data_IF_343065454176
#
_entry.id   IF_343065454176
#
_cell.length_a   1.000
_cell.length_b   1.000
_cell.length_c   1.000
_cell.angle_alpha   90.00
_cell.angle_beta   90.00
_cell.angle_gamma   90.00
#
_symmetry.space_group_name_H-M   'P 1'
#
loop_
_entity.id
_entity.type
_entity.pdbx_description
1 polymer ?
#
# COMPACT_ATOMS: atom_id res chain seq x y z
N UNK A 1 -18.81 -15.19 66.91
CA UNK A 1 -18.23 -15.72 65.81
C UNK A 1 -18.34 -14.46 64.88
N UNK A 2 -17.77 -13.47 64.42
CA UNK A 2 -17.89 -12.58 63.61
C UNK A 2 -17.27 -13.12 62.41
N UNK A 3 -17.79 -13.37 60.66
CA UNK A 3 -16.79 -13.04 60.11
C UNK A 3 -16.79 -12.11 59.20
N UNK A 4 -15.37 -11.80 59.15
CA UNK A 4 -15.16 -10.51 58.70
C UNK A 4 -14.94 -10.79 57.13
N UNK A 5 -16.06 -10.71 56.31
CA UNK A 5 -15.69 -10.60 54.68
C UNK A 5 -14.21 -9.72 54.09
N UNK A 6 -13.67 -10.52 53.91
CA UNK A 6 -12.29 -9.48 52.81
C UNK A 6 -13.06 -9.18 51.58
N UNK A 7 -13.75 -8.05 51.22
CA UNK A 7 -13.95 -7.56 49.56
C UNK A 7 -12.36 -7.16 49.03
N UNK A 8 -12.02 -8.37 48.19
CA UNK A 8 -10.91 -8.33 47.29
C UNK A 8 -11.67 -7.59 46.04
N UNK A 9 -10.99 -6.24 45.93
CA UNK A 9 -11.70 -5.41 44.72
C UNK A 9 -10.15 -5.97 43.71
N UNK A 10 -10.79 -6.26 42.72
CA UNK A 10 -10.29 -6.47 41.53
C UNK A 10 -10.19 -5.57 41.02
N UNK A 11 -8.68 -4.97 40.15
CA UNK A 11 -8.45 -3.88 39.26
C UNK A 11 -9.14 -4.32 38.41
N UNK A 12 -10.09 -2.72 38.42
CA UNK A 12 -10.70 -2.78 36.80
C UNK A 12 -9.50 -2.87 35.70
N UNK A 13 -9.34 -4.13 35.10
CA UNK A 13 -8.29 -3.98 34.03
C UNK A 13 -8.69 -2.83 33.36
N UNK A 14 -7.82 -1.80 32.89
CA UNK A 14 -8.03 -0.38 32.33
C UNK A 14 -8.13 -1.24 30.65
N UNK A 15 -8.31 -0.99 29.62
CA UNK A 15 -9.23 -0.90 28.54
C UNK A 15 -6.91 -0.88 27.84
N UNK A 16 -6.39 -1.07 27.97
CA UNK A 16 -4.81 -1.12 27.21
C UNK A 16 -5.61 -0.55 25.57
N UNK A 17 -5.57 1.02 25.32
CA UNK A 17 -5.46 1.53 24.37
C UNK A 17 -4.70 0.82 23.13
N UNK A 18 -5.16 0.72 22.23
CA UNK A 18 -4.23 0.32 20.92
C UNK A 18 -3.24 1.64 20.70
N UNK A 19 -1.95 1.20 20.71
CA UNK A 19 -1.04 2.55 20.65
C UNK A 19 -0.29 2.48 19.45
N UNK A 20 -0.74 0.86 18.23
CA UNK A 20 -0.24 0.99 17.06
C UNK A 20 -0.10 2.63 16.12
N UNK A 21 0.89 2.74 15.23
CA UNK A 21 1.16 3.51 14.23
C UNK A 21 0.38 3.10 12.98
N UNK A 22 -0.08 3.91 12.23
CA UNK A 22 -0.93 3.74 11.10
C UNK A 22 0.02 3.56 10.00
N UNK A 23 -0.44 3.47 8.71
CA UNK A 23 0.28 3.82 7.86
C UNK A 23 -0.27 4.88 7.38
N UNK A 24 -0.88 5.57 7.57
CA UNK A 24 -1.77 6.71 7.08
C UNK A 24 -1.46 7.72 8.40
N UNK A 25 -0.71 8.47 8.98
CA UNK A 25 -0.33 9.04 9.85
C UNK A 25 -1.34 9.84 10.23
N UNK A 26 -2.54 10.08 9.83
CA UNK A 26 -3.95 11.37 10.07
C UNK A 26 -4.83 10.26 10.37
N UNK A 27 -4.86 8.71 11.30
CA UNK A 27 -5.46 8.18 11.25
C UNK A 27 -5.12 7.65 12.24
N UNK A 28 -3.64 8.53 13.21
CA UNK A 28 -3.16 8.42 14.52
C UNK A 28 -4.09 8.77 15.23
N UNK A 29 -4.98 8.45 16.16
CA UNK A 29 -5.57 8.87 17.05
C UNK A 29 -5.27 9.44 18.53
N UNK A 30 -4.73 9.96 19.30
CA UNK A 30 -3.78 10.47 20.30
C UNK A 30 -4.31 11.21 21.53
N UNK A 31 -6.11 11.53 21.25
CA UNK A 31 -6.88 12.41 21.87
C UNK A 31 -7.07 11.82 23.36
N UNK A 32 -6.89 10.68 23.60
CA UNK A 32 -6.84 9.52 25.07
C UNK A 32 -5.64 10.20 26.24
N UNK A 33 -4.65 10.68 25.28
CA UNK A 33 -3.46 11.57 26.27
C UNK A 33 -3.84 13.02 26.84
N UNK A 34 -5.00 13.09 26.78
CA UNK A 34 -5.69 14.16 27.38
C UNK A 34 -5.65 14.06 29.22
N UNK A 35 -5.75 12.53 29.28
CA UNK A 35 -5.64 12.84 31.02
C UNK A 35 -4.19 11.85 30.96
N UNK A 36 -3.68 12.22 31.27
CA UNK A 36 -1.93 12.74 32.22
C UNK A 36 -1.92 10.84 32.66
N UNK A 37 -2.96 10.42 33.22
CA UNK A 37 -2.71 8.98 34.02
C UNK A 37 -2.45 8.13 32.83
N UNK A 38 -2.60 8.39 31.58
CA UNK A 38 -2.36 7.78 30.62
C UNK A 38 -0.88 7.91 29.61
N UNK A 39 -0.08 8.66 30.18
CA UNK A 39 1.07 8.79 29.93
C UNK A 39 2.16 7.57 30.12
N UNK A 40 2.25 6.97 29.16
CA UNK A 40 3.31 5.47 29.56
C UNK A 40 4.65 5.56 28.48
N UNK A 41 5.09 6.97 27.71
CA UNK A 41 5.82 6.59 26.80
C UNK A 41 6.90 7.90 27.06
N UNK A 42 7.59 7.79 26.08
CA UNK A 42 8.68 8.97 26.14
C UNK A 42 8.27 9.93 25.20
N UNK A 43 7.56 9.85 24.12
CA UNK A 43 6.85 10.67 23.10
C UNK A 43 5.44 11.20 23.85
N UNK A 44 4.85 10.62 24.39
CA UNK A 44 3.34 10.92 25.33
C UNK A 44 3.45 12.73 25.52
N UNK A 45 4.14 13.20 26.09
CA UNK A 45 4.28 14.53 26.00
C UNK A 45 3.77 15.35 24.41
N UNK A 46 4.04 14.87 23.41
CA UNK A 46 4.14 15.42 22.34
C UNK A 46 3.12 15.27 21.35
N UNK A 47 2.51 13.92 21.61
CA UNK A 47 1.21 13.59 21.17
C UNK A 47 -0.03 13.97 21.71
N UNK A 48 -0.32 14.87 22.70
CA UNK A 48 -1.15 15.97 22.80
C UNK A 48 -0.90 17.06 23.34
N UNK A 49 -0.61 18.24 22.96
CA UNK A 49 -0.48 19.45 23.73
C UNK A 49 -1.14 20.05 23.62
N UNK A 50 -2.23 20.38 24.65
CA UNK A 50 -3.11 21.27 24.59
C UNK A 50 -3.22 23.01 24.41
N UNK A 51 -4.08 23.41 23.77
CA UNK A 51 -4.08 24.74 22.74
C UNK A 51 -5.15 25.71 23.67
N UNK A 52 -5.44 25.76 24.89
CA UNK A 52 -6.31 26.52 25.73
C UNK A 52 -7.78 26.19 25.27
N UNK A 53 -8.21 25.75 24.17
CA UNK A 53 -9.71 25.67 23.82
C UNK A 53 -10.43 24.28 24.41
N UNK A 54 -11.34 24.72 24.33
CA UNK A 54 -12.02 22.80 24.55
C UNK A 54 -12.14 21.88 23.39
N UNK A 55 -11.62 20.77 23.75
CA UNK A 55 -10.62 19.95 22.38
C UNK A 55 -10.25 20.75 21.39
N UNK A 56 -9.13 21.35 22.09
CA UNK A 56 -8.21 21.94 20.93
C UNK A 56 -6.96 21.48 21.64
N UNK A 57 -5.58 20.30 20.76
CA UNK A 57 -5.03 20.50 20.98
C UNK A 57 -3.60 19.78 19.17
N UNK A 58 -2.48 20.12 19.73
CA UNK A 58 -1.74 19.63 18.31
C UNK A 58 -1.04 18.44 18.48
N UNK A 59 -1.06 17.15 17.78
CA UNK A 59 -0.54 16.20 17.99
C UNK A 59 0.87 16.30 17.27
N UNK A 60 2.50 15.96 17.31
CA UNK A 60 3.29 15.92 16.75
C UNK A 60 3.32 14.24 16.77
N UNK A 61 4.48 13.89 15.80
CA UNK A 61 5.12 12.73 14.88
C UNK A 61 6.03 12.53 13.99
N UNK A 62 6.33 11.23 13.86
CA UNK A 62 7.62 11.22 12.28
C UNK A 62 7.81 9.86 12.45
N UNK A 63 8.54 9.29 11.19
CA UNK A 63 8.87 8.18 11.10
C UNK A 63 10.87 8.22 10.31
N UNK A 64 11.57 7.55 10.63
CA UNK A 64 12.91 7.59 10.00
C UNK A 64 12.99 6.11 9.58
N UNK A 65 13.33 5.49 8.55
CA UNK A 65 13.81 4.41 7.62
C UNK A 65 14.89 4.67 6.91
N UNK A 66 15.82 3.83 7.31
CA UNK A 66 16.85 3.69 6.67
C UNK A 66 16.49 2.16 5.84
N UNK A 67 16.54 2.28 4.36
CA UNK A 67 16.05 0.68 3.52
C UNK A 67 18.22 0.33 2.60
N UNK A 68 18.45 -0.50 2.74
CA UNK A 68 19.88 -0.97 1.83
C UNK A 68 18.98 -1.98 1.09
N UNK A 69 19.47 -1.71 -0.38
CA UNK A 69 19.11 -2.90 -1.24
C UNK A 69 20.32 -3.16 -2.51
N UNK A 70 19.98 -4.39 -2.59
CA UNK A 70 20.87 -4.96 -3.61
C UNK A 70 20.70 -6.14 -4.54
N UNK A 71 19.81 -5.51 -5.94
CA UNK A 71 19.44 -6.26 -7.06
C UNK A 71 21.05 -6.69 -8.04
N UNK A 72 20.56 -7.58 -8.09
CA UNK A 72 21.90 -8.23 -8.67
C UNK A 72 20.99 -8.80 -10.78
N UNK A 73 21.37 -8.75 -11.64
CA UNK A 73 20.81 -8.36 -12.68
C UNK A 73 19.28 -7.62 -12.56
N UNK A 74 19.35 -6.46 -12.85
CA UNK A 74 18.04 -5.66 -12.98
C UNK A 74 17.47 -5.70 -14.03
N UNK A 75 16.48 -5.63 -14.07
CA UNK A 75 15.37 -6.04 -15.57
C UNK A 75 15.80 -6.93 -16.13
N UNK A 76 16.14 -8.40 -15.44
CA UNK A 76 16.41 -9.57 -15.96
C UNK A 76 17.97 -9.31 -17.33
N UNK A 77 18.45 -8.47 -16.24
CA UNK A 77 19.84 -8.59 -17.06
C UNK A 77 20.01 -7.61 -18.27
N UNK A 78 19.03 -6.79 -18.41
CA UNK A 78 19.21 -5.31 -19.50
C UNK A 78 20.57 -4.07 -18.40
N UNK A 79 20.32 -4.21 -17.05
CA UNK A 79 21.39 -3.68 -16.74
C UNK A 79 22.73 -4.71 -16.41
N UNK A 80 23.68 -4.46 -16.70
CA UNK A 80 25.03 -5.17 -16.82
C UNK A 80 25.66 -5.32 -15.60
N UNK A 81 25.59 -4.36 -14.55
CA UNK A 81 26.05 -4.31 -12.97
C UNK A 81 24.78 -4.56 -11.78
N UNK A 82 25.45 -5.02 -10.67
CA UNK A 82 24.34 -5.43 -9.80
C UNK A 82 24.36 -4.02 -9.27
N UNK A 83 23.08 -3.38 -8.74
CA UNK A 83 22.61 -2.65 -8.64
C UNK A 83 22.69 -2.32 -7.03
N UNK A 84 23.47 -1.48 -5.64
CA UNK A 84 23.59 -1.70 -4.76
C UNK A 84 22.73 -0.12 -4.36
N UNK A 85 22.53 0.06 -3.18
CA UNK A 85 21.83 1.58 -2.48
C UNK A 85 21.07 1.64 -1.58
N UNK A 86 21.11 2.92 -1.22
CA UNK A 86 20.53 3.07 0.41
C UNK A 86 19.46 4.33 0.30
N UNK A 87 18.35 3.91 0.85
CA UNK A 87 16.99 4.70 0.70
C UNK A 87 17.07 5.15 2.02
N UNK A 88 16.68 6.63 2.69
CA UNK A 88 16.71 7.38 3.50
C UNK A 88 15.57 7.93 3.55
N UNK A 89 14.40 7.76 4.29
CA UNK A 89 13.23 8.11 4.66
C UNK A 89 13.17 8.66 5.94
N UNK A 90 13.06 10.50 6.10
CA UNK A 90 12.56 11.06 7.31
C UNK A 90 10.89 11.53 6.77
N UNK A 91 10.19 11.75 7.89
CA UNK A 91 8.51 11.99 7.57
C UNK A 91 8.43 12.78 9.26
N UNK A 92 7.83 13.82 8.90
CA UNK A 92 7.48 14.55 10.67
C UNK A 92 6.08 15.35 10.11
N UNK A 93 5.22 15.49 11.33
CA UNK A 93 3.96 15.97 10.82
C UNK A 93 3.39 16.44 12.30
N UNK A 94 2.29 17.68 12.12
CA UNK A 94 2.03 17.84 13.16
C UNK A 94 0.42 17.83 12.73
N UNK A 95 -0.57 17.65 13.71
CA UNK A 95 -1.95 17.30 13.39
C UNK A 95 -2.72 18.55 14.71
N UNK A 96 -3.42 19.61 14.45
CA UNK A 96 -4.08 20.61 14.96
C UNK A 96 -5.51 20.36 14.90
N UNK A 97 -6.07 19.98 16.07
CA UNK A 97 -7.56 19.78 16.45
C UNK A 97 -8.34 21.21 17.07
N UNK A 98 -9.02 21.93 16.15
CA UNK A 98 -9.39 22.86 16.50
C UNK A 98 -11.30 22.49 16.68
N UNK A 99 -11.43 22.20 18.31
CA UNK A 99 -12.69 22.20 18.42
C UNK A 99 -13.41 20.52 17.85
N UNK A 100 -14.18 20.73 17.91
CA UNK A 100 -15.09 19.17 17.25
C UNK A 100 -14.89 18.77 15.49
N UNK A 101 -14.71 20.20 15.06
CA UNK A 101 -15.29 20.39 13.62
C UNK A 101 -13.58 20.80 12.55
N UNK A 102 -12.35 21.43 13.36
CA UNK A 102 -11.80 21.94 11.90
C UNK A 102 -10.40 21.19 12.69
N UNK A 103 -10.03 20.15 11.50
CA UNK A 103 -8.39 19.69 11.79
C UNK A 103 -7.65 20.18 10.82
N UNK A 104 -6.66 20.24 10.78
CA UNK A 104 -5.69 21.05 9.69
C UNK A 104 -4.10 19.57 9.99
N UNK A 105 -3.61 19.34 9.36
CA UNK A 105 -2.68 17.91 9.08
C UNK A 105 -1.37 18.68 8.35
N UNK A 106 -0.09 18.48 8.75
CA UNK A 106 1.27 18.71 7.75
C UNK A 106 1.84 17.86 8.26
N UNK A 107 1.94 17.01 7.06
CA UNK A 107 3.66 16.35 7.22
C UNK A 107 4.37 16.88 6.22
N UNK A 108 5.62 16.82 6.60
CA UNK A 108 6.63 16.73 5.81
C UNK A 108 6.97 15.99 5.49
N UNK A 109 8.21 15.55 3.82
CA UNK A 109 8.70 14.27 3.65
C UNK A 109 10.26 14.54 3.33
N UNK A 110 10.98 14.19 3.48
CA UNK A 110 12.34 13.83 2.83
C UNK A 110 12.96 12.41 2.57
N UNK A 111 13.27 12.60 0.97
CA UNK A 111 13.75 10.92 0.54
C UNK A 111 15.46 11.38 -0.33
N UNK A 112 15.98 10.15 0.41
CA UNK A 112 17.32 10.54 -0.65
C UNK A 112 17.57 9.46 -0.93
N UNK A 113 18.24 9.43 -1.84
CA UNK A 113 19.12 7.82 -2.49
C UNK A 113 20.47 8.12 -2.73
N UNK A 114 21.02 7.13 -2.23
CA UNK A 114 22.66 7.10 -2.21
C UNK A 114 22.92 5.41 -3.21
N UNK A 115 24.45 5.65 -3.96
CA UNK A 115 25.03 4.46 -4.48
C UNK A 115 23.98 4.16 -5.67
N UNK A 116 23.35 4.20 -6.04
CA UNK A 116 22.53 4.11 -7.17
C UNK A 116 23.31 3.95 -8.51
N UNK A 117 23.64 2.91 -9.37
CA UNK A 117 24.09 3.37 -10.44
C UNK A 117 23.05 3.52 -11.68
N UNK A 118 23.89 5.12 -12.21
CA UNK A 118 22.83 5.75 -13.09
C UNK A 118 22.10 7.10 -12.27
N UNK A 119 22.33 7.16 -10.98
CA UNK A 119 21.91 8.44 -9.94
C UNK A 119 20.78 7.65 -9.56
N UNK A 120 20.17 9.09 -8.62
CA UNK A 120 18.64 8.63 -8.22
C UNK A 120 17.64 8.12 -8.87
N UNK A 121 16.42 7.57 -8.67
CA UNK A 121 15.42 7.97 -9.17
C UNK A 121 14.05 8.69 -8.60
N UNK A 122 13.10 9.35 -9.63
CA UNK A 122 12.28 10.18 -9.27
C UNK A 122 11.33 9.81 -7.63
N UNK A 123 11.33 8.34 -8.05
CA UNK A 123 10.59 7.94 -6.76
C UNK A 123 11.16 7.47 -4.97
N UNK A 124 12.38 7.77 -5.51
CA UNK A 124 12.90 7.31 -4.29
C UNK A 124 14.46 8.62 -4.03
N UNK A 125 14.08 9.79 -4.34
CA UNK A 125 14.68 11.20 -4.11
C UNK A 125 13.57 12.88 -4.31
N UNK A 126 13.57 12.63 -2.83
CA UNK A 126 12.84 14.26 -3.00
C UNK A 126 13.53 15.00 -1.30
N UNK A 127 14.26 16.05 -1.42
CA UNK A 127 15.07 16.42 -0.08
C UNK A 127 13.86 17.29 0.86
N UNK A 128 13.16 17.89 0.51
CA UNK A 128 11.98 18.23 1.15
C UNK A 128 11.00 18.69 0.54
N UNK A 129 9.58 18.18 0.91
CA UNK A 129 8.23 18.52 0.00
C UNK A 129 7.37 18.64 1.36
N UNK A 130 6.09 18.69 1.24
CA UNK A 130 4.71 18.02 1.88
C UNK A 130 4.46 16.63 1.49
N UNK A 131 4.72 15.66 1.53
CA UNK A 131 4.13 14.45 1.80
C UNK A 131 2.64 14.70 1.98
N UNK A 132 1.63 15.53 3.12
CA UNK A 132 0.52 15.84 3.07
C UNK A 132 0.40 17.33 3.63
N UNK A 133 -0.86 18.16 3.21
CA UNK A 133 -0.94 19.43 4.11
C UNK A 133 -2.36 19.02 3.41
N UNK A 134 -3.30 19.25 4.77
CA UNK A 134 -5.02 19.42 4.12
C UNK A 134 -5.80 20.15 5.48
N UNK A 135 -6.21 20.85 5.29
CA UNK A 135 -7.60 21.06 5.99
C UNK A 135 -8.75 20.25 6.26
N UNK A 136 -9.46 19.78 7.53
CA UNK A 136 -10.99 18.84 7.59
C UNK A 136 -11.59 19.88 7.98
N UNK A 137 -13.22 20.21 7.07
CA UNK A 137 -13.92 20.13 7.73
C UNK A 137 -15.18 19.29 8.40
N UNK A 138 -15.85 19.22 9.61
CA UNK A 138 -17.16 18.47 9.88
C UNK A 138 -16.47 17.52 11.47
N UNK A 139 -17.39 16.95 11.54
CA UNK A 139 -17.54 16.48 13.18
C UNK A 139 -17.74 14.95 13.08
N UNK A 140 -16.86 14.14 13.30
CA UNK A 140 -16.62 12.38 13.36
C UNK A 140 -17.37 11.94 14.78
N UNK A 141 -17.70 12.53 15.65
CA UNK A 141 -18.54 12.25 16.82
C UNK A 141 -19.98 11.72 16.94
N UNK A 142 -20.61 11.94 16.09
CA UNK A 142 -21.98 11.80 15.39
C UNK A 142 -22.15 10.28 14.63
N UNK A 143 -23.29 9.85 15.28
CA UNK A 143 -23.59 8.78 14.21
C UNK A 143 -23.90 8.31 13.10
N UNK A 144 -24.12 9.29 12.56
CA UNK A 144 -23.76 9.81 10.90
C UNK A 144 -23.23 10.98 11.03
N UNK A 145 -21.90 11.42 10.00
CA UNK A 145 -21.03 12.30 9.95
C UNK A 145 -20.71 12.33 8.17
N UNK A 146 -20.53 13.71 7.95
CA UNK A 146 -19.88 13.82 6.83
C UNK A 146 -18.74 14.42 7.11
N UNK A 147 -17.27 14.53 6.31
CA UNK A 147 -16.09 15.47 6.32
C UNK A 147 -15.81 15.96 5.58
N UNK A 148 -15.44 17.14 5.30
CA UNK A 148 -14.72 17.47 3.99
C UNK A 148 -13.09 17.94 4.23
N UNK A 149 -12.26 16.98 3.29
CA UNK A 149 -10.99 17.13 3.33
C UNK A 149 -10.30 17.94 1.78
N UNK A 150 -9.67 19.01 1.80
CA UNK A 150 -9.41 19.63 1.38
C UNK A 150 -7.72 20.18 1.16
N UNK A 151 -6.81 20.06 0.45
CA UNK A 151 -5.69 19.95 0.38
C UNK A 151 -4.71 18.46 -0.48
N UNK A 152 -3.30 18.43 0.24
CA UNK A 152 -2.50 17.19 -0.33
C UNK A 152 -2.76 16.48 0.73
N UNK A 153 -2.95 15.13 0.09
CA UNK A 153 -3.46 13.82 0.95
C UNK A 153 -3.18 12.73 0.52
N UNK A 154 -2.80 11.49 1.23
CA UNK A 154 -2.61 10.23 1.03
C UNK A 154 -3.83 9.48 0.46
N UNK A 155 -4.09 8.37 -0.38
CA UNK A 155 -5.14 7.88 -0.85
C UNK A 155 -4.66 6.27 -0.87
N UNK A 156 -5.48 5.62 0.62
CA UNK A 156 -5.01 4.10 0.40
C UNK A 156 -6.50 3.34 0.73
N UNK A 157 -6.70 2.48 0.01
CA UNK A 157 -8.35 1.67 -0.18
C UNK A 157 -8.05 0.43 -0.33
N UNK A 158 -8.88 -0.67 0.10
CA UNK A 158 -8.74 -1.80 0.10
C UNK A 158 -7.71 -2.91 0.19
N UNK A 159 -7.07 -3.96 0.26
CA UNK A 159 -5.91 -4.41 0.16
C UNK A 159 -4.71 -3.77 -0.82
N UNK A 160 -4.86 -2.16 -1.29
CA UNK A 160 -3.80 -1.54 -1.99
C UNK A 160 -3.57 -2.15 -3.12
N UNK A 161 -4.59 -3.00 -3.85
CA UNK A 161 -4.37 -3.39 -5.41
C UNK A 161 -4.58 -2.54 -6.07
N UNK A 162 -5.39 -1.40 -6.06
CA UNK A 162 -5.65 0.13 -7.07
C UNK A 162 -5.35 0.92 -6.50
N UNK A 163 -5.06 1.21 -5.36
CA UNK A 163 -5.29 2.46 -4.61
C UNK A 163 -3.99 2.34 -3.69
N UNK A 164 -3.12 2.64 -3.49
CA UNK A 164 -2.45 2.62 -2.43
C UNK A 164 -1.04 3.86 -1.96
N UNK A 165 -0.46 3.98 -1.16
CA UNK A 165 0.43 5.15 -1.01
C UNK A 165 1.35 4.61 -1.72
N UNK A 166 1.73 3.39 -1.77
CA UNK A 166 3.28 2.82 -2.38
C UNK A 166 4.27 3.17 -1.48
N UNK A 167 4.21 2.38 -0.37
CA UNK A 167 4.86 2.40 1.05
C UNK A 167 6.23 1.96 0.07
N UNK A 168 6.63 0.94 -0.60
CA UNK A 168 7.82 0.30 -0.76
C UNK A 168 8.83 1.72 -1.56
N UNK A 169 8.47 2.26 -2.21
CA UNK A 169 9.87 3.43 -2.49
C UNK A 169 9.78 4.54 -2.00
N UNK A 170 11.09 5.13 -1.74
CA UNK A 170 11.48 5.93 -0.80
C UNK A 170 10.58 6.73 -0.56
N UNK A 171 10.00 7.76 -1.44
CA UNK A 171 8.91 8.56 -1.74
C UNK A 171 7.25 8.01 -1.94
N UNK A 172 6.63 8.45 -0.93
CA UNK A 172 5.38 7.67 -0.81
C UNK A 172 4.10 8.60 -2.09
N UNK A 173 2.99 8.38 -2.46
CA UNK A 173 2.23 8.49 -3.53
C UNK A 173 0.96 9.38 -2.55
N UNK A 174 1.18 11.06 -3.26
CA UNK A 174 0.25 11.94 -2.65
C UNK A 174 -0.40 12.24 -3.86
N UNK A 175 -1.43 13.30 -3.29
CA UNK A 175 -2.68 13.91 -4.50
C UNK A 175 -2.90 15.20 -3.61
N UNK A 176 -3.13 15.84 -4.62
CA UNK A 176 -3.98 16.99 -4.35
C UNK A 176 -5.31 17.18 -4.97
N UNK A 177 -5.98 17.54 -3.77
CA UNK A 177 -7.91 18.04 -4.54
C UNK A 177 -8.32 18.25 -3.15
N UNK A 178 -9.56 17.16 -3.26
CA UNK A 178 -10.77 17.22 -2.32
C UNK A 178 -11.17 15.80 -2.31
N UNK A 179 -11.45 15.58 -0.77
CA UNK A 179 -12.35 14.18 -0.54
C UNK A 179 -13.12 14.67 0.43
N UNK A 180 -14.31 13.91 0.08
CA UNK A 180 -15.74 13.77 1.30
C UNK A 180 -15.51 12.28 2.07
N UNK A 181 -15.46 12.27 3.23
CA UNK A 181 -15.47 11.02 4.25
C UNK A 181 -16.98 10.75 4.92
N UNK A 182 -17.44 9.93 4.67
CA UNK A 182 -19.02 9.91 5.50
C UNK A 182 -18.87 8.62 6.19
N UNK A 183 -19.91 8.86 7.24
CA UNK A 183 -20.87 7.64 7.81
C UNK A 183 -21.97 7.36 7.71
N UNK A 184 -22.42 6.43 7.31
CA UNK A 184 -24.23 6.61 7.10
C UNK A 184 -24.47 4.92 7.43
N UNK A 185 -24.89 5.07 8.50
CA UNK A 185 -25.10 3.78 9.26
C UNK A 185 -24.24 2.73 9.45
N UNK A 186 -23.69 1.70 8.97
CA UNK A 186 -22.82 0.92 8.58
C UNK A 186 -21.74 1.19 7.79
N UNK A 187 -22.01 2.07 6.83
CA UNK A 187 -21.18 2.33 6.03
C UNK A 187 -20.29 3.11 5.76
N UNK A 188 -18.67 3.06 5.60
CA UNK A 188 -18.08 4.14 5.89
C UNK A 188 -17.89 4.18 4.29
N UNK A 189 -18.09 5.40 3.54
CA UNK A 189 -18.07 6.00 2.27
C UNK A 189 -16.99 7.13 2.52
N UNK A 190 -16.22 7.21 1.27
CA UNK A 190 -15.22 8.25 0.73
C UNK A 190 -15.69 8.64 -1.23
N UNK A 191 -15.65 9.96 -0.94
CA UNK A 191 -15.59 10.15 -2.75
C UNK A 191 -14.66 10.92 -2.65
N UNK A 192 -13.50 11.25 -3.60
CA UNK A 192 -12.69 12.47 -4.16
C UNK A 192 -12.83 12.29 -5.17
N UNK A 193 -11.64 13.66 -5.76
CA UNK A 193 -11.46 14.54 -7.22
C UNK A 193 -9.96 15.03 -6.46
N UNK A 194 -9.04 14.70 -7.34
CA UNK A 194 -7.83 14.70 -6.90
C UNK A 194 -6.87 14.46 -8.15
N UNK A 195 -5.34 15.35 -8.22
CA UNK A 195 -4.23 14.75 -9.31
C UNK A 195 -3.41 14.07 -8.40
N UNK A 196 -2.59 13.63 -9.09
CA UNK A 196 -1.33 13.17 -8.73
C UNK A 196 -0.26 14.10 -8.33
N UNK A 197 0.42 14.05 -7.12
CA UNK A 197 1.70 14.81 -7.16
C UNK A 197 2.84 14.28 -8.01
N UNK A 198 3.68 15.29 -8.53
CA UNK A 198 4.31 14.84 -9.27
C UNK A 198 5.66 15.41 -8.77
N UNK A 199 6.47 14.28 -8.11
CA UNK A 199 7.83 14.19 -7.45
C UNK A 199 8.58 14.93 -8.71
N UNK A 200 9.29 15.96 -7.62
CA UNK A 200 10.74 16.79 -8.83
C UNK A 200 12.00 16.80 -7.60
N UNK A 201 13.17 16.68 -7.68
CA UNK A 201 14.15 16.75 -7.34
C UNK A 201 14.17 17.90 -6.38
N UNK A 202 14.52 18.15 -5.26
CA UNK A 202 14.90 19.54 -4.53
C UNK A 202 13.68 19.93 -3.70
N UNK A 203 13.09 20.89 -3.14
CA UNK A 203 12.97 21.63 -1.80
C UNK A 203 11.77 22.46 -2.51
N UNK A 204 10.32 21.94 -1.83
CA UNK A 204 8.81 22.31 -2.34
C UNK A 204 8.45 23.11 -3.46
N UNK A 205 9.34 22.00 -4.53
CA UNK A 205 8.20 22.46 -5.80
C UNK A 205 7.85 21.25 -6.65
N UNK A 206 7.41 20.38 -5.31
CA UNK A 206 5.88 19.71 -6.24
C UNK A 206 4.82 20.19 -6.55
N UNK A 207 4.25 19.75 -7.89
CA UNK A 207 3.11 20.46 -7.88
C UNK A 207 2.14 19.66 -8.72
N UNK A 208 0.70 19.49 -8.77
CA UNK A 208 -0.32 18.75 -9.13
C UNK A 208 0.69 18.26 -10.71
N UNK A 209 -0.04 17.18 -10.93
CA UNK A 209 -0.07 16.52 -12.59
C UNK A 209 -0.95 16.95 -13.06
N UNK A 210 -1.24 17.93 -13.71
CA UNK A 210 -2.04 18.55 -14.98
C UNK A 210 -2.54 17.88 -16.30
N UNK A 211 -1.55 16.79 -16.38
CA UNK A 211 -1.90 15.51 -17.61
C UNK A 211 -2.74 14.59 -16.84
N UNK A 212 -3.03 14.18 -15.74
CA UNK A 212 -3.67 13.13 -14.50
C UNK A 212 -4.61 13.70 -14.24
N UNK A 213 -5.92 13.20 -14.47
CA UNK A 213 -7.48 13.65 -13.05
C UNK A 213 -7.73 12.14 -12.53
N UNK A 214 -7.46 12.06 -11.42
CA UNK A 214 -8.14 10.93 -10.94
C UNK A 214 -9.68 11.23 -9.91
N UNK A 215 -10.49 10.64 -9.75
CA UNK A 215 -11.91 10.61 -8.70
C UNK A 215 -12.30 9.28 -8.50
N UNK A 216 -12.88 9.08 -7.52
CA UNK A 216 -13.68 7.99 -6.99
C UNK A 216 -14.51 7.81 -6.04
N UNK A 217 -15.11 6.61 -5.65
CA UNK A 217 -16.42 6.75 -4.78
C UNK A 217 -15.91 5.56 -4.18
N UNK A 218 -15.29 4.94 -2.76
CA UNK A 218 -15.18 3.76 -2.34
C UNK A 218 -16.44 3.69 -0.88
N UNK A 219 -16.74 2.57 -1.12
CA UNK A 219 -17.98 2.18 0.21
C UNK A 219 -17.29 1.08 0.70
N UNK A 220 -17.29 1.14 2.21
CA UNK A 220 -16.88 -0.51 3.14
C UNK A 220 -18.01 -0.87 3.93
N UNK A 221 -18.32 -1.71 3.96
CA UNK A 221 -19.36 -2.05 4.81
C UNK A 221 -19.09 -3.51 5.81
N UNK A 222 -19.29 -3.44 7.01
CA UNK A 222 -19.40 -5.02 7.90
C UNK A 222 -20.81 -5.68 7.57
N UNK A 223 -20.48 -7.14 6.50
CA UNK A 223 -21.50 -7.71 6.48
C UNK A 223 -22.09 -8.96 7.13
N UNK A 224 -20.95 -10.03 7.71
CA UNK A 224 -21.68 -11.15 8.48
C UNK A 224 -20.14 -11.61 9.31
N UNK A 225 -20.52 -11.73 10.77
CA UNK A 225 -19.02 -12.51 10.97
C UNK A 225 -17.67 -12.13 10.99
N UNK A 226 -16.89 -10.81 10.97
CA UNK A 226 -15.63 -10.39 10.40
C UNK A 226 -15.60 -10.34 8.98
N UNK A 227 -17.13 -10.40 8.19
CA UNK A 227 -16.78 -10.13 6.87
C UNK A 227 -17.15 -9.39 6.28
N UNK A 228 -16.25 -8.12 5.83
CA UNK A 228 -16.82 -6.97 5.10
C UNK A 228 -16.92 -7.04 3.11
N UNK A 229 -17.81 -6.39 3.14
CA UNK A 229 -17.66 -5.60 1.57
C UNK A 229 -17.36 -4.56 1.32
N UNK A 230 -16.79 -4.12 0.38
CA UNK A 230 -16.16 -3.25 -0.24
C UNK A 230 -16.69 -2.87 -1.83
N UNK A 231 -17.72 -1.73 -2.09
CA UNK A 231 -17.89 -1.44 -3.39
C UNK A 231 -17.67 -0.28 -4.21
N UNK A 232 -16.95 0.32 -5.23
CA UNK A 232 -16.08 1.08 -5.74
C UNK A 232 -16.38 0.82 -7.02
N UNK A 233 -16.28 2.54 -7.52
CA UNK A 233 -16.19 3.51 -8.85
C UNK A 233 -15.03 4.01 -8.55
N UNK A 234 -14.17 3.71 -9.74
CA UNK A 234 -12.42 5.13 -9.87
C UNK A 234 -12.88 5.13 -11.49
N UNK A 235 -12.40 6.87 -11.36
CA UNK A 235 -12.55 7.22 -12.80
C UNK A 235 -10.97 7.22 -12.80
N UNK A 236 -10.29 7.69 -13.94
CA UNK A 236 -9.04 7.88 -14.29
C UNK A 236 -9.06 8.40 -15.64
N UNK A 237 -8.25 9.75 -15.74
CA UNK A 237 -8.02 10.30 -17.04
C UNK A 237 -6.60 10.51 -17.33
N UNK A 238 -5.85 10.52 -18.18
CA UNK A 238 -4.37 10.62 -18.53
C UNK A 238 -3.87 11.18 -19.89
N UNK A 239 -3.56 11.92 -20.30
CA UNK A 239 -2.98 12.51 -21.12
C UNK A 239 -2.15 11.30 -22.01
N UNK A 240 -1.27 10.83 -21.71
CA UNK A 240 0.17 10.15 -21.67
C UNK A 240 0.04 8.71 -21.79
N UNK A 241 -0.93 7.74 -21.58
CA UNK A 241 -1.22 6.82 -20.71
C UNK A 241 0.02 5.69 -21.92
N UNK A 242 0.27 4.83 -21.22
CA UNK A 242 1.51 3.99 -22.99
C UNK A 242 1.36 2.60 -22.29
N UNK A 243 0.84 1.94 -23.37
CA UNK A 243 0.79 0.12 -23.33
C UNK A 243 1.93 -0.17 -24.78
N UNK A 244 1.90 -1.55 -24.42
CA UNK A 244 2.76 -2.25 -25.62
C UNK A 244 2.07 -1.43 -27.00
N UNK A 245 1.08 -1.87 -27.48
CA UNK A 245 0.39 -1.34 -28.72
C UNK A 245 0.32 0.53 -28.60
N UNK A 246 1.25 1.26 -27.75
CA UNK A 246 1.68 2.45 -28.31
C UNK A 246 1.19 3.57 -27.00
N UNK A 247 0.65 4.95 -27.32
CA UNK A 247 0.76 5.67 -25.84
C UNK A 247 -0.67 6.40 -27.17
N UNK A 248 -1.78 7.12 -26.18
CA UNK A 248 -2.26 7.53 -26.39
C UNK A 248 -2.98 8.33 -24.93
N UNK A 249 -4.36 9.17 -25.39
CA UNK A 249 -5.15 9.86 -24.22
C UNK A 249 -6.02 8.34 -23.48
N UNK A 250 -5.73 8.43 -22.15
CA UNK A 250 -7.28 7.27 -21.48
C UNK A 250 -8.04 7.97 -20.95
N UNK A 251 -8.97 7.73 -21.23
CA UNK A 251 -10.28 7.44 -20.14
C UNK A 251 -10.68 6.35 -19.64
N UNK A 252 -10.64 6.08 -18.18
CA UNK A 252 -10.90 4.56 -17.63
C UNK A 252 -11.77 4.53 -16.63
N UNK A 253 -12.90 4.10 -16.53
CA UNK A 253 -13.51 3.53 -15.69
C UNK A 253 -13.41 2.35 -14.85
N UNK A 254 -13.39 2.24 -13.92
CA UNK A 254 -13.17 1.16 -13.05
C UNK A 254 -14.28 0.70 -12.13
N UNK A 255 -15.09 -0.49 -12.14
CA UNK A 255 -16.12 -0.69 -10.88
C UNK A 255 -15.19 -2.30 -10.73
N UNK A 256 -15.30 -1.99 -8.81
CA UNK A 256 -14.95 -3.31 -8.59
C UNK A 256 -15.83 -3.64 -6.96
N UNK A 257 -15.27 -4.70 -6.69
CA UNK A 257 -16.05 -5.47 -5.59
C UNK A 257 -15.23 -6.51 -4.86
N UNK A 258 -15.22 -6.26 -3.78
CA UNK A 258 -14.11 -6.83 -2.55
C UNK A 258 -15.10 -7.64 -1.66
N UNK A 259 -14.56 -8.60 -1.24
CA UNK A 259 -15.49 -9.28 0.02
C UNK A 259 -14.19 -10.13 0.91
N UNK A 260 -14.14 -9.78 2.09
CA UNK A 260 -12.80 -9.76 2.82
C UNK A 260 -13.26 -10.66 4.24
N UNK A 261 -12.06 -11.08 4.96
CA UNK A 261 -12.13 -11.65 6.06
C UNK A 261 -10.85 -11.45 6.45
N UNK A 262 -10.41 -10.64 7.81
CA UNK A 262 -9.39 -10.29 8.20
C UNK A 262 -8.37 -11.36 9.15
N UNK A 263 -7.63 -11.48 9.20
CA UNK A 263 -6.28 -12.93 9.72
C UNK A 263 -6.82 -12.73 11.47
N UNK A 264 -6.40 -13.83 11.30
CA UNK A 264 -7.27 -14.48 12.81
C UNK A 264 -6.17 -13.83 14.06
N UNK A 265 -6.64 -13.02 14.74
CA UNK A 265 -5.58 -12.50 16.37
C UNK A 265 -5.69 -13.52 16.94
N UNK A 266 -6.81 -14.55 17.45
CA UNK A 266 -7.13 -14.73 18.91
C UNK A 266 -7.46 -16.31 18.42
N UNK A 267 -8.29 -16.97 17.58
CA UNK A 267 -8.88 -18.08 17.46
C UNK A 267 -8.38 -18.73 16.04
N UNK A 268 -8.49 -20.22 16.16
CA UNK A 268 -8.19 -20.79 14.79
C UNK A 268 -9.17 -20.55 13.50
N UNK A 269 -8.95 -19.85 12.43
CA UNK A 269 -9.67 -19.07 11.56
C UNK A 269 -9.14 -19.04 10.41
N UNK A 270 -9.91 -19.68 9.23
CA UNK A 270 -10.06 -19.11 7.86
C UNK A 270 -9.81 -17.42 7.52
N UNK A 271 -9.32 -17.15 6.88
CA UNK A 271 -8.96 -15.49 6.03
C UNK A 271 -9.13 -15.63 5.32
N UNK A 272 -9.70 -14.87 4.05
CA UNK A 272 -9.95 -14.35 2.83
C UNK A 272 -9.89 -12.88 2.27
N UNK A 273 -9.73 -12.80 1.06
CA UNK A 273 -9.85 -11.24 0.57
C UNK A 273 -9.80 -11.48 -0.89
N UNK A 274 -11.13 -11.50 -1.51
CA UNK A 274 -11.51 -11.62 -3.29
C UNK A 274 -12.17 -10.32 -4.04
N UNK A 275 -11.31 -10.43 -4.86
CA UNK A 275 -11.64 -8.94 -5.47
C UNK A 275 -11.69 -9.16 -7.02
N UNK A 276 -13.27 -8.73 -7.45
CA UNK A 276 -13.05 -8.96 -8.86
C UNK A 276 -13.80 -7.00 -9.36
N UNK A 277 -12.78 -6.96 -10.27
CA UNK A 277 -12.17 -5.43 -11.63
C UNK A 277 -13.20 -5.67 -13.17
N UNK A 278 -13.47 -4.83 -13.23
CA UNK A 278 -13.92 -4.37 -14.80
C UNK A 278 -13.68 -3.07 -15.11
N UNK A 279 -12.99 -3.01 -16.40
CA UNK A 279 -12.76 -1.69 -16.33
C UNK A 279 -13.14 -1.46 -18.07
N UNK A 280 -13.50 -0.23 -18.27
CA UNK A 280 -14.22 0.20 -19.40
C UNK A 280 -13.59 1.91 -19.63
N UNK A 281 -13.59 2.21 -20.99
CA UNK A 281 -13.32 3.50 -21.68
C UNK A 281 -13.43 3.64 -22.88
N UNK A 282 -12.20 4.66 -22.90
CA UNK A 282 -11.61 4.60 -24.21
C UNK A 282 -10.05 4.83 -23.93
N UNK A 283 -9.21 4.17 -25.24
CA UNK A 283 -8.09 4.45 -25.28
C UNK A 283 -7.31 5.00 -26.72
N UNK A 284 -7.09 6.29 -27.05
CA UNK A 284 -6.87 6.85 -28.55
C UNK A 284 -8.38 7.18 -28.49
N UNK A 285 -8.65 6.46 -30.24
CA UNK A 285 -9.89 6.28 -30.79
C UNK A 285 -10.18 4.48 -30.47
N UNK A 286 -10.01 4.27 -29.70
CA UNK A 286 -10.21 2.68 -29.30
C UNK A 286 -10.98 2.42 -27.81
N UNK A 287 -11.74 1.50 -27.93
CA UNK A 287 -12.41 1.18 -26.44
C UNK A 287 -11.02 0.37 -25.57
N UNK A 288 -11.69 0.51 -24.03
CA UNK A 288 -11.13 -0.29 -23.47
C UNK A 288 -12.17 -1.68 -23.21
N UNK A 289 -11.48 -2.82 -22.64
CA UNK A 289 -12.35 -3.88 -21.77
C UNK A 289 -11.90 -4.70 -21.55
N UNK A 290 -10.93 -4.15 -20.08
CA UNK A 290 -10.26 -5.09 -19.31
C UNK A 290 -10.95 -5.83 -18.16
N UNK A 291 -10.05 -6.39 -17.09
CA UNK A 291 -10.64 -6.62 -16.04
C UNK A 291 -9.26 -7.55 -15.33
N UNK A 292 -9.96 -8.26 -13.78
CA UNK A 292 -8.96 -8.94 -12.92
C UNK A 292 -9.52 -9.53 -11.48
N UNK A 293 -9.05 -10.51 -11.47
CA UNK A 293 -10.10 -11.47 -10.31
C UNK A 293 -8.35 -11.25 -9.80
N UNK A 294 -8.53 -11.24 -8.09
CA UNK A 294 -8.28 -11.15 -7.02
C UNK A 294 -8.31 -12.51 -5.81
N UNK A 295 -7.32 -12.88 -5.33
CA UNK A 295 -8.34 -13.81 -4.37
C UNK A 295 -6.75 -14.01 -3.57
N UNK A 296 -6.50 -14.14 -2.59
CA UNK A 296 -6.00 -14.28 -1.44
C UNK A 296 -7.08 -15.62 -0.26
N UNK A 297 -6.42 -16.74 0.32
CA UNK A 297 -7.00 -17.46 0.97
C UNK A 297 -6.42 -18.21 2.17
N UNK A 298 -5.96 -18.39 3.53
CA UNK A 298 -5.61 -18.54 4.45
C UNK A 298 -6.14 -19.10 5.53
N UNK A 299 -5.12 -19.98 6.48
CA UNK A 299 -5.94 -20.23 7.65
C UNK A 299 -4.68 -20.41 8.40
N UNK A 300 -5.69 -19.68 10.07
CA UNK A 300 -3.99 -19.67 10.77
C UNK A 300 -4.54 -20.33 12.19
N UNK A 301 -3.21 -21.21 12.54
CA UNK A 301 -3.64 -22.35 13.58
C UNK A 301 -2.85 -21.43 14.79
N UNK A 302 -3.89 -20.67 15.51
CA UNK A 302 -3.47 -19.65 16.59
C UNK A 302 -3.10 -21.01 17.93
N UNK A 303 -3.73 -22.07 17.75
CA UNK A 303 -3.21 -22.76 19.38
C UNK A 303 -2.29 -23.78 18.85
N UNK A 304 -1.73 -23.56 17.82
CA UNK A 304 0.09 -24.14 17.76
C UNK A 304 0.80 -23.33 18.09
N UNK A 305 2.09 -23.66 18.65
CA UNK A 305 3.61 -22.90 18.83
C UNK A 305 3.74 -21.99 17.26
N UNK A 306 4.20 -21.11 17.43
CA UNK A 306 4.32 -19.82 16.25
C UNK A 306 3.37 -19.70 15.72
N UNK A 307 2.12 -20.31 15.72
CA UNK A 307 0.99 -19.49 15.61
C UNK A 307 0.95 -19.53 13.61
N UNK A 308 1.33 -20.55 13.36
CA UNK A 308 1.46 -20.48 11.81
C UNK A 308 0.68 -20.27 10.84
N UNK A 309 0.71 -19.63 9.83
CA UNK A 309 -0.45 -19.81 8.74
C UNK A 309 -0.06 -20.01 7.28
N UNK A 310 -1.07 -20.39 6.77
CA UNK A 310 -0.67 -21.13 5.46
C UNK A 310 -1.82 -20.33 4.78
N UNK A 311 -1.16 -19.40 3.60
CA UNK A 311 -2.21 -18.82 2.65
C UNK A 311 -1.53 -19.04 1.02
N UNK A 312 -2.42 -19.09 -0.09
CA UNK A 312 -2.44 -19.42 -1.13
C UNK A 312 -3.54 -17.80 -1.42
N UNK A 313 -2.21 -17.14 -2.81
CA UNK A 313 -2.95 -16.10 -3.23
C UNK A 313 -2.88 -16.45 -4.86
N UNK A 314 -3.80 -16.57 -5.74
CA UNK A 314 -3.99 -16.58 -6.91
C UNK A 314 -4.74 -15.74 -7.64
N UNK A 315 -4.11 -15.10 -8.70
CA UNK A 315 -4.74 -13.85 -9.19
C UNK A 315 -4.65 -13.76 -10.84
N UNK A 316 -5.31 -13.41 -11.63
CA UNK A 316 -5.42 -13.06 -13.11
C UNK A 316 -5.99 -11.63 -13.50
N UNK A 317 -5.13 -11.02 -14.62
CA UNK A 317 -5.12 -9.73 -15.13
C UNK A 317 -5.32 -10.04 -16.42
N UNK A 318 -6.03 -9.15 -17.33
CA UNK A 318 -6.78 -9.28 -18.25
C UNK A 318 -5.52 -8.89 -19.31
N UNK A 319 -4.91 -9.15 -20.42
CA UNK A 319 -3.79 -8.53 -21.43
C UNK A 319 -4.71 -8.23 -22.49
N UNK A 320 -3.62 -7.69 -23.65
CA UNK A 320 -4.07 -7.25 -25.19
C UNK A 320 -4.00 -8.06 -26.11
N UNK A 321 -5.10 -7.78 -27.43
CA UNK A 321 -4.49 -8.25 -28.65
C UNK A 321 -4.13 -6.90 -29.46
N UNK A 322 -3.39 -6.45 -30.02
CA UNK A 322 -2.83 -5.29 -30.39
C UNK A 322 -3.39 -5.41 -32.00
N UNK A 323 -3.80 -6.34 -32.56
CA UNK A 323 -4.80 -6.75 -33.74
C UNK A 323 -6.30 -6.36 -33.91
N UNK A 324 -6.26 -5.81 -32.39
CA UNK A 324 -7.87 -5.71 -31.75
C UNK A 324 -8.14 -4.15 -31.92
N UNK A 325 -9.49 -3.43 -31.93
CA UNK A 325 -9.62 -1.99 -31.65
C UNK A 325 -9.67 -1.83 -30.56
N UNK A 326 -10.00 -2.42 -29.51
CA UNK A 326 -10.12 -2.82 -27.76
C UNK A 326 -8.61 -2.93 -27.19
N UNK A 327 -8.15 -1.91 -26.32
CA UNK A 327 -7.12 -2.49 -25.58
C UNK A 327 -7.68 -3.43 -24.02
N UNK A 328 -7.29 -4.34 -24.00
CA UNK A 328 -7.73 -5.37 -23.37
C UNK A 328 -6.18 -5.44 -22.21
N UNK A 329 -5.48 -4.89 -22.17
CA UNK A 329 -4.69 -4.61 -20.86
C UNK A 329 -5.24 -4.16 -19.91
N UNK A 330 -5.61 -4.44 -18.49
CA UNK A 330 -5.61 -4.08 -17.58
C UNK A 330 -4.36 -3.19 -16.68
N UNK A 331 -5.14 -2.15 -16.25
CA UNK A 331 -4.42 -0.91 -15.40
C UNK A 331 -4.52 -1.01 -14.09
N UNK A 332 -3.73 -1.38 -13.10
CA UNK A 332 -3.39 -1.28 -11.56
C UNK A 332 -3.45 0.06 -11.03
N UNK A 333 -3.54 1.30 -11.60
CA UNK A 333 -3.94 2.59 -11.79
C UNK A 333 -2.79 2.96 -10.57
N UNK A 334 -2.81 3.37 -8.94
CA UNK A 334 -2.03 3.05 -8.17
C UNK A 334 -1.48 2.04 -7.24
N UNK A 335 -1.15 1.07 -7.61
CA UNK A 335 -1.49 -0.20 -6.70
C UNK A 335 0.01 0.18 -5.64
N UNK A 336 -0.25 -1.29 -4.49
CA UNK A 336 0.71 -1.22 -3.75
C UNK A 336 2.01 -1.51 -4.33
N UNK A 337 3.16 -1.10 -3.97
CA UNK A 337 4.59 -1.22 -4.50
C UNK A 337 5.08 -3.05 -4.13
N UNK A 338 5.18 -3.73 -3.31
CA UNK A 338 5.25 -4.93 -3.01
C UNK A 338 4.26 -5.66 -3.35
N UNK A 339 3.40 -5.67 -3.94
CA UNK A 339 2.00 -6.55 -4.37
C UNK A 339 2.43 -8.12 -4.55
N UNK A 340 3.53 -8.25 -5.34
CA UNK A 340 3.99 -9.76 -5.05
C UNK A 340 5.41 -10.15 -4.18
N UNK A 341 4.80 -9.37 -3.04
CA UNK A 341 6.38 -9.01 -1.93
C UNK A 341 7.63 -9.15 -2.12
N UNK A 342 8.88 -9.46 -2.12
CA UNK A 342 9.71 -8.70 -1.99
C UNK A 342 10.33 -9.06 -3.81
N UNK A 343 10.70 -7.66 -4.35
CA UNK A 343 11.01 -7.37 -5.53
C UNK A 343 9.85 -7.02 -6.16
N UNK A 344 9.31 -6.02 -5.42
CA UNK A 344 8.33 -4.69 -5.99
C UNK A 344 8.93 -3.96 -6.97
N UNK A 345 9.90 -3.77 -6.99
CA UNK A 345 10.82 -2.57 -7.74
C UNK A 345 11.27 -2.89 -9.14
N UNK A 346 11.35 -4.23 -9.37
CA UNK A 346 12.39 -4.75 -10.26
C UNK A 346 11.88 -6.39 -11.00
N UNK A 347 10.85 -6.60 -10.82
CA UNK A 347 9.98 -7.88 -10.66
C UNK A 347 8.01 -6.98 -11.59
N UNK A 348 7.63 -8.66 -12.58
CA UNK A 348 6.79 -7.99 -12.65
C UNK A 348 5.67 -7.26 -12.17
N UNK A 349 4.63 -6.91 -12.58
CA UNK A 349 3.64 -6.01 -12.10
C UNK A 349 2.17 -7.27 -12.30
N UNK A 350 0.69 -6.50 -11.78
CA UNK A 350 -0.13 -7.02 -11.64
C UNK A 350 -0.94 -6.61 -13.40
N UNK A 351 -0.20 -7.12 -14.27
CA UNK A 351 -0.86 -6.69 -15.53
C UNK A 351 -0.61 -7.81 -17.01
N UNK A 352 -1.74 -7.96 -17.33
CA UNK A 352 -1.44 -9.51 -18.51
C UNK A 352 -0.71 -10.40 -18.02
N UNK A 353 -0.99 -10.89 -16.57
CA UNK A 353 -0.56 -12.28 -15.67
C UNK A 353 -2.01 -13.09 -15.39
N UNK A 354 -1.10 -14.03 -14.58
CA UNK A 354 -1.77 -15.27 -13.97
C UNK A 354 -0.54 -15.62 -13.02
N UNK A 355 -0.95 -15.32 -11.68
CA UNK A 355 -0.10 -16.10 -10.27
C UNK A 355 -0.99 -17.19 -9.39
N UNK A 356 -0.06 -17.82 -9.45
CA UNK A 356 -0.11 -18.83 -7.89
C UNK A 356 0.96 -18.53 -6.61
N UNK A 357 0.75 -18.04 -5.64
CA UNK A 357 1.23 -17.42 -4.32
C UNK A 357 1.29 -18.05 -3.29
N UNK A 358 1.52 -19.54 -3.09
CA UNK A 358 1.47 -20.18 -2.05
C UNK A 358 2.58 -19.31 -0.58
N UNK A 359 2.35 -19.70 0.81
CA UNK A 359 2.74 -18.46 1.79
C UNK A 359 2.53 -19.11 2.93
N UNK A 360 3.59 -19.08 3.66
CA UNK A 360 3.60 -19.71 4.80
C UNK A 360 4.22 -18.81 6.04
N UNK A 361 3.96 -18.62 6.78
CA UNK A 361 4.00 -16.89 8.06
C UNK A 361 4.04 -18.10 9.45
N UNK A 362 4.98 -17.18 10.10
CA UNK A 362 5.22 -18.20 11.81
C UNK A 362 5.60 -16.60 12.61
N UNK A 363 5.08 -16.86 13.39
CA UNK A 363 5.34 -15.84 15.13
C UNK A 363 6.04 -16.25 16.00
N UNK A 364 7.14 -15.77 16.18
CA UNK A 364 8.63 -16.21 17.07
C UNK A 364 8.04 -15.67 18.29
N UNK A 365 8.96 -15.89 19.20
CA UNK A 365 8.75 -14.68 20.45
C UNK A 365 9.51 -14.08 20.36
N UNK A 366 9.55 -12.64 21.30
CA UNK A 366 9.84 -11.41 21.24
C UNK A 366 9.62 -10.14 20.21
N UNK A 367 8.06 -10.71 19.58
CA UNK A 367 7.72 -9.68 17.96
C UNK A 367 8.69 -10.30 16.75
N UNK A 368 9.20 -11.40 16.84
CA UNK A 368 9.89 -11.90 15.17
C UNK A 368 8.76 -12.55 14.74
N UNK A 369 8.51 -12.12 13.36
CA UNK A 369 7.75 -12.71 12.04
C UNK A 369 8.57 -13.32 10.85
N UNK A 370 8.47 -14.72 10.91
CA UNK A 370 9.38 -15.23 9.62
C UNK A 370 8.06 -15.47 8.65
N UNK A 371 8.78 -15.05 7.39
CA UNK A 371 7.85 -15.71 6.03
C UNK A 371 8.31 -16.58 5.21
N UNK A 372 7.72 -17.61 4.46
CA UNK A 372 8.39 -17.94 3.37
C UNK A 372 7.52 -17.72 1.89
N UNK A 373 7.83 -17.87 0.99
CA UNK A 373 6.82 -17.64 0.00
C UNK A 373 7.47 -18.18 -1.43
N UNK A 374 6.95 -18.65 -2.32
CA UNK A 374 6.83 -18.66 -4.16
C UNK A 374 5.91 -18.31 -4.86
N UNK A 375 6.11 -17.14 -5.96
CA UNK A 375 5.54 -16.89 -6.89
C UNK A 375 5.68 -17.07 -8.12
N UNK A 376 4.72 -18.00 -8.83
CA UNK A 376 4.68 -18.52 -10.05
C UNK A 376 3.84 -17.44 -10.91
N UNK A 377 4.66 -17.36 -12.17
CA UNK A 377 3.79 -16.28 -12.94
C UNK A 377 3.74 -16.37 -14.89
N UNK A 378 2.79 -16.62 -14.93
CA UNK A 378 2.36 -16.69 -16.25
C UNK A 378 1.86 -15.02 -16.91
N UNK A 379 2.04 -15.08 -18.33
CA UNK A 379 1.62 -14.03 -19.27
C UNK A 379 -0.50 -14.12 -19.52
N UNK A 380 -0.85 -13.44 -19.16
CA UNK A 380 -2.70 -13.65 -19.46
C UNK A 380 -2.72 -13.80 -21.03
N UNK A 381 -2.18 -13.12 -21.84
CA UNK A 381 -2.34 -12.83 -23.28
C UNK A 381 -0.76 -13.09 -23.60
N UNK A 382 -0.44 -13.93 -24.53
CA UNK A 382 0.82 -14.09 -25.21
C UNK A 382 1.30 -13.15 -26.21
N UNK A 383 0.00 -12.07 -26.74
CA UNK A 383 0.24 -11.15 -27.77
C UNK A 383 0.56 -9.47 -27.03
N UNK A 384 0.44 -9.89 -25.58
CA UNK A 384 0.73 -8.58 -24.60
C UNK A 384 1.97 -9.41 -23.79
N UNK A 385 2.74 -7.65 -23.46
CA UNK A 385 3.70 -7.89 -22.82
C UNK A 385 4.12 -8.18 -21.34
N UNK A 386 5.37 -7.85 -20.69
CA UNK A 386 5.15 -7.97 -19.33
C UNK A 386 5.51 -6.28 -18.60
N UNK A 387 5.05 -6.51 -17.35
CA UNK A 387 4.54 -4.76 -17.54
C UNK A 387 5.07 -4.56 -15.08
N UNK A 388 5.47 -3.71 -15.13
CA UNK A 388 5.96 -3.20 -13.73
C UNK A 388 4.68 -3.07 -12.82
N UNK A 389 4.70 -3.49 -11.65
CA UNK A 389 3.61 -2.90 -11.14
C UNK A 389 3.29 -1.62 -11.09
N UNK A 390 3.55 -0.57 -11.41
CA UNK A 390 2.89 0.80 -11.44
C UNK A 390 2.44 0.45 -13.04
N UNK A 391 2.41 -0.40 -13.54
CA UNK A 391 1.71 -0.45 -15.16
C UNK A 391 2.38 -0.37 -16.83
N UNK A 392 3.78 0.15 -16.19
CA UNK A 392 4.68 0.65 -17.45
C UNK A 392 4.77 -1.04 -18.25
N UNK A 393 5.34 -0.50 -19.34
CA UNK A 393 5.87 -2.04 -20.32
C UNK A 393 7.45 -2.28 -19.80
N UNK A 394 7.78 -3.37 -19.20
CA UNK A 394 9.09 -3.80 -19.07
C UNK A 394 10.09 -4.37 -19.97
N UNK A 395 8.95 -6.00 -20.69
CA UNK A 395 9.00 -6.85 -21.19
C UNK A 395 8.50 -6.73 -22.52
N UNK A 396 8.48 -6.29 -23.86
CA UNK A 396 7.55 -6.20 -24.90
C UNK A 396 7.28 -7.95 -25.23
N UNK A 397 6.08 -8.51 -25.91
CA UNK A 397 5.89 -9.40 -26.18
C UNK A 397 6.90 -10.18 -27.35
N UNK A 398 7.63 -9.35 -28.04
CA UNK A 398 8.45 -9.52 -29.51
C UNK A 398 7.98 -10.87 -29.95
N UNK A 399 6.52 -11.24 -30.40
CA UNK A 399 6.24 -12.09 -31.21
C UNK A 399 6.58 -13.56 -30.35
N UNK A 400 7.19 -13.37 -28.86
CA UNK A 400 6.91 -15.02 -28.38
C UNK A 400 5.87 -15.23 -27.91
N UNK A 401 5.57 -16.46 -28.25
CA UNK A 401 4.47 -17.23 -27.56
C UNK A 401 4.21 -18.31 -25.96
N UNK A 402 5.70 -17.53 -25.61
CA UNK A 402 5.96 -18.73 -24.08
C UNK A 402 4.56 -17.59 -23.34
N UNK A 403 3.88 -18.55 -22.50
CA UNK A 403 3.13 -17.90 -21.54
C UNK A 403 3.97 -17.93 -20.13
N UNK A 404 5.03 -18.76 -20.00
CA UNK A 404 5.41 -18.85 -18.81
C UNK A 404 6.65 -17.70 -18.56
N UNK A 405 6.50 -16.83 -17.34
CA UNK A 405 7.63 -15.45 -17.30
C UNK A 405 8.76 -16.06 -16.44
N UNK A 406 8.10 -16.79 -14.86
CA UNK A 406 9.04 -16.86 -14.17
C UNK A 406 8.61 -17.89 -12.71
N UNK A 407 9.53 -17.82 -11.95
CA UNK A 407 9.00 -18.38 -10.62
C UNK A 407 10.09 -17.33 -9.54
N UNK A 408 9.82 -17.07 -8.56
CA UNK A 408 10.16 -16.21 -7.25
C UNK A 408 9.99 -16.80 -6.00
N UNK A 409 11.24 -17.79 -5.46
CA UNK A 409 11.03 -18.42 -4.05
C UNK A 409 11.18 -16.91 -3.26
N UNK A 410 11.08 -16.64 -1.78
CA UNK A 410 11.32 -15.44 -0.94
C UNK A 410 10.99 -16.37 0.11
N UNK A 411 12.14 -15.39 0.87
CA UNK A 411 11.56 -15.13 2.90
C UNK A 411 11.86 -13.86 3.49
N UNK A 412 11.09 -13.57 3.95
CA UNK A 412 10.91 -11.87 5.19
C UNK A 412 11.09 -12.75 6.54
N UNK A 413 12.14 -11.91 7.17
CA UNK A 413 12.37 -11.62 8.53
C UNK A 413 11.70 -10.27 9.23
N UNK A 414 10.71 -10.21 10.02
CA UNK A 414 10.75 -9.08 10.79
C UNK A 414 11.00 -8.83 11.98
N UNK A 415 11.47 -8.25 12.73
CA UNK A 415 11.70 -7.98 14.43
C UNK A 415 11.07 -6.67 14.73
N UNK A 416 9.69 -6.88 14.99
CA UNK A 416 9.22 -5.74 15.69
C UNK A 416 9.54 -5.54 17.17
N UNK A 417 10.82 -4.72 17.18
CA UNK A 417 11.56 -4.85 18.80
C UNK A 417 10.78 -4.12 19.68
N UNK A 418 9.98 -2.60 19.75
CA UNK A 418 9.17 -2.16 20.28
C UNK A 418 7.71 -1.76 19.84
N UNK A 419 7.19 -0.85 20.34
CA UNK A 419 6.21 0.07 19.33
C UNK A 419 6.46 0.95 18.52
N UNK A 420 7.86 0.98 18.57
CA UNK A 420 8.53 2.22 17.62
C UNK A 420 9.18 1.81 16.27
N UNK A 421 10.30 0.94 17.40
CA UNK A 421 11.38 0.45 16.26
C UNK A 421 10.76 -1.26 15.78
N UNK A 422 11.50 -1.30 14.37
CA UNK A 422 11.77 -2.58 13.97
C UNK A 422 12.83 -2.78 12.83
N UNK A 423 13.11 -3.99 12.69
CA UNK A 423 13.56 -4.42 11.19
C UNK A 423 13.80 -5.52 10.54
N UNK A 424 13.82 -5.29 9.64
CA UNK A 424 13.12 -6.64 8.57
C UNK A 424 13.99 -6.81 7.40
N UNK A 425 14.57 -8.37 7.33
CA UNK A 425 15.24 -8.71 6.52
C UNK A 425 14.45 -9.16 5.14
N UNK A 426 14.74 -9.15 3.88
CA UNK A 426 13.65 -9.98 2.72
C UNK A 426 14.98 -10.00 2.01
N UNK A 427 15.03 -12.00 1.02
CA UNK A 427 15.65 -12.23 0.31
C UNK A 427 14.70 -12.82 -0.77
N UNK A 428 15.34 -12.88 -2.49
CA UNK A 428 14.52 -13.35 -3.18
C UNK A 428 15.51 -13.71 -4.49
N UNK A 429 15.12 -14.69 -5.47
CA UNK A 429 15.47 -14.81 -6.65
C UNK A 429 14.27 -15.18 -7.36
N UNK A 430 14.44 -14.07 -8.65
CA UNK A 430 13.62 -14.88 -9.41
C UNK A 430 14.14 -15.53 -10.81
N UNK A 431 13.57 -16.62 -11.07
CA UNK A 431 14.63 -17.43 -12.12
C UNK A 431 13.24 -16.84 -13.45
N UNK A 432 14.48 -16.26 -14.09
CA UNK A 432 13.48 -16.06 -15.70
C UNK A 432 12.90 -17.58 -16.14
N UNK A 433 11.53 -17.67 -16.68
CA UNK A 433 11.05 -18.41 -17.70
C UNK A 433 11.48 -18.16 -18.55
N UNK A 434 11.07 -19.05 -19.50
CA UNK A 434 11.08 -19.21 -21.53
C UNK A 434 10.68 -18.12 -21.98
N UNK A 435 9.45 -17.32 -21.58
CA UNK A 435 9.18 -15.82 -22.09
C UNK A 435 10.18 -14.95 -22.21
N UNK A 436 10.85 -14.93 -21.02
CA UNK A 436 11.80 -13.80 -20.34
C UNK A 436 12.89 -14.07 -21.41
N UNK A 437 13.50 -15.70 -21.05
CA UNK A 437 14.64 -16.06 -22.31
C UNK A 437 14.68 -15.55 -24.04
N UNK A 438 13.26 -15.64 -24.33
CA UNK A 438 12.91 -15.39 -25.69
C UNK A 438 12.87 -14.39 -25.97
N UNK A 439 12.88 -13.08 -24.68
CA UNK A 439 11.79 -11.48 -25.49
C UNK A 439 12.94 -10.55 -24.71
N UNK A 440 13.82 -11.19 -23.54
CA UNK A 440 14.86 -10.53 -22.87
C UNK A 440 16.07 -11.50 -22.08
N UNK A 441 17.39 -10.46 -22.06
CA UNK A 441 18.51 -11.35 -21.87
C UNK A 441 18.73 -12.36 -20.60
N UNK A 442 16.90 -12.46 -20.35
CA UNK A 442 16.59 -13.59 -19.22
C UNK A 442 17.41 -14.29 -18.25
N UNK A 443 18.45 -13.34 -17.70
CA UNK A 443 18.99 -13.65 -16.56
C UNK A 443 18.09 -13.48 -15.13
N UNK A 444 18.36 -14.32 -14.24
CA UNK A 444 17.70 -14.23 -12.88
C UNK A 444 18.54 -13.64 -12.23
N UNK A 445 17.21 -12.78 -11.41
CA UNK A 445 17.38 -11.70 -10.70
C UNK A 445 17.63 -12.21 -9.07
N UNK A 446 18.77 -11.55 -8.00
CA UNK A 446 19.22 -12.01 -6.85
C UNK A 446 18.63 -10.34 -6.35
N UNK A 447 17.75 -10.71 -5.30
CA UNK A 447 17.12 -9.40 -4.32
C UNK A 447 17.90 -9.54 -3.13
N UNK A 448 18.04 -8.53 -2.21
CA UNK A 448 18.57 -8.42 -0.91
C UNK A 448 17.81 -6.85 -0.52
N UNK A 449 17.21 -7.04 0.45
CA UNK A 449 16.71 -5.43 1.32
C UNK A 449 17.08 -5.75 2.88
N UNK A 450 17.40 -4.78 3.09
CA UNK A 450 17.62 -5.14 5.20
C UNK A 450 16.91 -3.76 4.98
N UNK A 451 15.78 -3.02 6.08
CA UNK A 451 14.95 -1.85 6.70
C UNK A 451 15.31 -2.32 7.91
N UNK A 452 15.62 -0.78 8.76
CA UNK A 452 15.53 -0.23 10.04
C UNK A 452 14.57 0.70 9.72
N UNK A 453 13.88 0.55 10.88
CA UNK A 453 12.35 2.04 10.99
C UNK A 453 12.09 2.35 12.36
N UNK A 454 11.79 3.74 12.77
CA UNK A 454 11.69 4.25 13.84
C UNK A 454 10.50 5.03 13.77
N UNK A 455 9.02 4.90 14.34
CA UNK A 455 7.73 5.73 14.34
C UNK A 455 8.06 6.43 15.61
N UNK A 456 7.34 7.56 15.72
CA UNK A 456 7.30 8.08 16.97
C UNK A 456 5.79 9.24 17.02
#
# INVERSE_FOLDING_TARGET
MRYCGLLLALPLCAQVQDRTYNLLRENDDWSFLADPSQRSDFWDPIKYVPLGCNACYVSFGGEIREAFEQVGNDNWGKQRYSNTFLLQRYMLHADWHVGKNFRFFVQLKSGVEDFRAGGPRPIDEKRLDFETAFLEVGNTHKKNWAVLRTGRQELNYGSGRLVSVREGPNVRQSFDGVKIRAKAGEWNIDAWAVRPDLDKPGFFNNTPDHTTAFWGLYATRPWRRRVSCDLYYLGLDRKNAAFERGSATELRHTIGARLWRPVAKEEPASDFDYEGVVQLGSFGSGDIRAWTFASDTGYTFTNVPLRPRFSIKADISSGDNPGSHTLGTFSPIYPIGNYFGVLADTGPGPVNFIDVHPRMQAQLPHGVSISADVVVQWRENVDDGVYAVPGFLLVAANGSRARFVGYRPGAEVRWQIDRHAYLQADYGIFYAGQFLKEASPGRNINYVELWAGYKF
#
